data_IF_793914380618
#
_entry.id   IF_793914380618
#
_cell.length_a   1.000
_cell.length_b   1.000
_cell.length_c   1.000
_cell.angle_alpha   90.00
_cell.angle_beta   90.00
_cell.angle_gamma   90.00
#
_symmetry.space_group_name_H-M   'P 1'
#
loop_
_entity.id
_entity.type
_entity.pdbx_description
1 polymer ?
#
# COMPACT_ATOMS: atom_id res chain seq x y z
N UNK A 1 -11.18 -22.13 12.95
CA UNK A 1 -10.08 -23.07 12.91
C UNK A 1 -9.02 -21.60 12.92
N UNK A 2 -8.23 -21.27 14.06
CA UNK A 2 -7.38 -20.21 14.04
C UNK A 2 -6.15 -20.74 13.11
N UNK A 3 -5.87 -20.08 12.20
CA UNK A 3 -4.56 -20.12 11.16
C UNK A 3 -3.94 -18.81 11.37
N UNK A 4 -2.27 -18.74 11.29
CA UNK A 4 -1.34 -17.68 10.85
C UNK A 4 -1.11 -18.13 9.66
N UNK A 5 -1.03 -16.86 8.63
CA UNK A 5 -0.23 -16.57 7.29
C UNK A 5 0.56 -15.74 7.37
N UNK A 6 1.71 -16.30 6.70
CA UNK A 6 3.25 -14.69 6.73
C UNK A 6 3.40 -14.66 5.20
N UNK A 7 3.37 -13.35 4.69
CA UNK A 7 3.61 -12.82 3.41
C UNK A 7 5.08 -12.05 3.63
N UNK A 8 6.07 -11.92 2.57
CA UNK A 8 7.27 -11.15 2.43
C UNK A 8 6.55 -10.53 1.22
N UNK A 9 6.90 -9.36 1.45
CA UNK A 9 6.49 -7.88 0.30
C UNK A 9 7.36 -6.86 0.71
N UNK A 10 8.28 -6.83 -0.26
CA UNK A 10 9.59 -5.83 -0.28
C UNK A 10 9.09 -4.40 -0.55
N UNK A 11 8.43 -4.23 -1.62
CA UNK A 11 7.78 -2.94 -1.81
C UNK A 11 6.86 -2.20 -0.43
N UNK A 12 7.33 -1.37 0.56
CA UNK A 12 6.94 -0.63 1.42
C UNK A 12 5.48 -0.34 1.39
N UNK A 13 4.89 0.79 0.06
CA UNK A 13 4.05 1.02 -0.43
C UNK A 13 2.69 -0.20 -0.20
N UNK A 14 3.07 -1.37 -1.53
CA UNK A 14 2.47 -2.43 -1.09
C UNK A 14 2.00 -3.19 -0.13
N UNK A 15 2.87 -2.97 0.88
CA UNK A 15 3.11 -3.76 2.57
C UNK A 15 1.68 -2.64 3.19
N UNK A 16 2.05 -1.76 2.75
CA UNK A 16 0.99 -0.81 3.78
C UNK A 16 -0.42 -0.90 3.49
N UNK A 17 -0.72 -0.99 2.11
CA UNK A 17 -1.84 -1.41 1.29
C UNK A 17 -2.47 -2.47 2.07
N UNK A 18 -1.87 -3.90 1.87
CA UNK A 18 -1.87 -4.98 2.79
C UNK A 18 -2.38 -5.25 3.79
N UNK A 19 -1.54 -4.31 4.86
CA UNK A 19 -1.63 -4.05 5.95
C UNK A 19 -3.19 -3.18 6.27
N UNK A 20 -3.29 -2.24 5.37
CA UNK A 20 -4.42 -1.24 5.86
C UNK A 20 -5.62 -2.16 5.47
N UNK A 21 -5.72 -3.06 4.30
CA UNK A 21 -6.77 -3.88 3.90
C UNK A 21 -7.40 -5.20 4.76
N UNK A 22 -5.87 -5.64 5.50
CA UNK A 22 -6.41 -6.62 6.45
C UNK A 22 -6.36 -6.28 7.87
N UNK A 23 -6.04 -4.78 8.50
CA UNK A 23 -6.16 -4.27 9.97
C UNK A 23 -6.91 -3.23 9.79
N UNK A 24 -7.28 -2.27 8.81
CA UNK A 24 -8.13 -0.96 8.71
C UNK A 24 -9.65 -1.12 8.58
N UNK A 25 -9.97 -0.33 8.14
CA UNK A 25 -11.85 -0.11 8.39
C UNK A 25 -12.28 -0.46 7.06
N UNK A 26 -12.93 -2.06 7.11
CA UNK A 26 -13.20 -2.64 6.58
C UNK A 26 -12.26 -4.58 6.11
N UNK A 27 -11.53 -4.37 7.05
CA UNK A 27 -10.82 -6.11 7.74
C UNK A 27 -12.13 -6.78 7.79
N UNK A 28 -11.63 -8.30 7.06
CA UNK A 28 -12.53 -9.37 7.30
C UNK A 28 -12.69 -9.83 8.51
N UNK A 29 -13.91 -9.81 9.02
CA UNK A 29 -14.46 -9.94 10.38
C UNK A 29 -13.92 -11.28 11.24
N UNK A 30 -12.94 -12.05 10.44
CA UNK A 30 -11.96 -12.94 11.14
C UNK A 30 -11.04 -12.84 10.97
N UNK A 31 -10.13 -11.93 10.52
CA UNK A 31 -9.00 -11.14 11.07
C UNK A 31 -8.86 -11.45 12.53
N UNK A 32 -8.04 -11.52 13.45
CA UNK A 32 -7.74 -11.00 14.85
C UNK A 32 -6.48 -10.49 14.98
N UNK A 33 -5.78 -10.63 14.12
CA UNK A 33 -4.82 -9.80 14.43
C UNK A 33 -3.54 -9.66 12.95
N UNK A 34 -3.11 -8.53 12.74
CA UNK A 34 -2.15 -8.10 11.45
C UNK A 34 -0.60 -7.83 12.72
N UNK A 35 0.48 -8.29 12.01
CA UNK A 35 1.77 -7.90 12.72
C UNK A 35 2.62 -7.86 11.19
N UNK A 36 3.50 -6.36 11.80
CA UNK A 36 4.96 -6.40 10.86
C UNK A 36 6.09 -6.58 11.26
N UNK A 37 6.91 -6.85 10.37
CA UNK A 37 8.55 -7.61 10.90
C UNK A 37 9.47 -7.09 9.57
N UNK A 38 9.81 -6.02 9.65
CA UNK A 38 10.49 -5.70 8.10
C UNK A 38 9.37 -5.50 7.10
N UNK A 39 9.49 -6.93 6.36
CA UNK A 39 8.94 -6.89 4.79
C UNK A 39 8.45 -8.13 5.24
N UNK A 40 7.54 -8.60 6.02
CA UNK A 40 7.11 -10.13 6.73
C UNK A 40 5.82 -8.88 7.13
N UNK A 41 4.70 -9.73 6.62
CA UNK A 41 3.52 -9.34 7.02
C UNK A 41 2.80 -10.62 7.91
N UNK A 42 2.17 -10.53 8.91
CA UNK A 42 1.86 -12.21 9.81
C UNK A 42 0.45 -12.12 9.80
N UNK A 43 -0.51 -12.58 9.44
CA UNK A 43 -2.17 -12.17 9.77
C UNK A 43 -2.74 -13.65 10.52
N UNK A 44 -2.87 -13.15 11.21
CA UNK A 44 -3.85 -14.50 12.04
C UNK A 44 -5.34 -14.60 12.37
N UNK A 45 -5.87 -15.68 12.18
CA UNK A 45 -7.51 -15.41 11.41
C UNK A 45 -8.46 -16.43 11.38
N UNK A 46 -9.57 -16.56 11.79
CA UNK A 46 -10.27 -17.72 12.03
C UNK A 46 -10.66 -17.94 10.49
N UNK A 47 -10.16 -19.19 10.01
CA UNK A 47 -10.52 -19.85 8.92
C UNK A 47 -12.08 -19.94 8.53
N UNK A 48 -13.13 -20.45 9.25
CA UNK A 48 -14.26 -20.61 9.59
C UNK A 48 -15.07 -19.87 9.11
N UNK A 49 -14.39 -18.55 9.68
CA UNK A 49 -15.42 -17.00 9.36
C UNK A 49 -14.85 -16.12 8.02
N UNK A 50 -13.69 -16.43 7.99
CA UNK A 50 -12.92 -15.71 6.76
C UNK A 50 -11.96 -16.68 6.58
N UNK A 51 -12.83 -16.73 4.90
CA UNK A 51 -11.68 -18.16 4.44
C UNK A 51 -10.36 -17.91 3.95
N UNK A 52 -9.56 -18.91 4.05
CA UNK A 52 -7.95 -18.75 3.74
C UNK A 52 -7.41 -17.87 2.34
N UNK A 53 -8.39 -18.37 1.45
CA UNK A 53 -8.18 -18.17 -0.18
C UNK A 53 -8.59 -16.48 0.01
N UNK A 54 -9.57 -15.94 0.65
CA UNK A 54 -9.73 -14.60 0.55
C UNK A 54 -8.52 -13.67 0.80
N UNK A 55 -7.63 -14.06 2.08
CA UNK A 55 -6.95 -13.23 2.53
C UNK A 55 -5.69 -13.24 1.48
N UNK A 56 -6.00 -14.81 0.87
CA UNK A 56 -4.86 -14.97 0.02
C UNK A 56 -4.72 -13.76 -1.25
N UNK A 57 -6.31 -13.78 -1.35
CA UNK A 57 -7.00 -12.91 -2.66
C UNK A 57 -6.72 -11.43 -2.01
N UNK A 58 -6.83 -10.56 -1.26
CA UNK A 58 -6.67 -9.14 -0.59
C UNK A 58 -5.06 -9.00 -0.85
N UNK A 59 -4.42 -10.47 -0.35
CA UNK A 59 -2.88 -10.07 -0.33
C UNK A 59 -2.44 -9.92 -1.76
N UNK A 60 -2.67 -10.57 -2.33
CA UNK A 60 -2.53 -10.29 -4.58
C UNK A 60 -3.13 -9.49 -4.69
N UNK A 61 -4.29 -8.25 -4.44
CA UNK A 61 -4.88 -7.04 -4.92
C UNK A 61 -3.69 -6.56 -4.39
N UNK A 62 -3.85 -6.22 -3.02
CA UNK A 62 -3.06 -4.77 -2.89
C UNK A 62 -1.23 -4.86 -2.69
N UNK A 63 -1.32 -5.89 -3.07
CA UNK A 63 0.09 -5.93 -3.62
C UNK A 63 0.71 -5.25 -5.00
N UNK A 64 0.20 -5.34 -5.81
CA UNK A 64 -0.30 -4.89 -7.11
C UNK A 64 -0.90 -3.43 -7.62
N UNK A 65 -1.92 -3.15 -6.49
CA UNK A 65 -2.33 -1.88 -6.51
C UNK A 65 -1.71 -0.66 -6.11
N UNK A 66 -1.08 0.57 -6.81
CA UNK A 66 -1.13 1.72 -6.12
C UNK A 66 -1.89 2.46 -6.62
N UNK A 67 -2.73 3.11 -5.48
CA UNK A 67 -3.56 3.81 -5.53
C UNK A 67 -3.22 5.15 -5.68
N UNK A 68 -4.35 6.03 -6.81
CA UNK A 68 -3.77 7.49 -6.99
C UNK A 68 -3.89 8.28 -5.25
N UNK A 69 -2.62 8.61 -4.70
CA UNK A 69 -2.12 9.12 -3.26
C UNK A 69 -3.08 10.09 -3.48
N UNK A 70 -3.90 10.23 -2.34
CA UNK A 70 -4.54 11.45 -1.50
C UNK A 70 -3.91 11.77 -0.79
N UNK A 71 -2.83 12.63 -0.70
CA UNK A 71 -1.91 13.09 0.50
C UNK A 71 -2.75 13.78 2.21
N UNK A 72 -2.76 12.15 2.84
CA UNK A 72 -3.05 13.12 4.21
C UNK A 72 -3.10 11.38 5.08
N UNK A 73 -2.21 11.48 6.00
CA UNK A 73 -1.98 10.27 7.35
C UNK A 73 -0.93 9.30 6.69
N UNK A 74 0.53 10.17 6.00
CA UNK A 74 1.64 9.05 6.19
C UNK A 74 2.29 9.50 7.93
N UNK A 75 2.59 8.45 8.44
CA UNK A 75 3.44 8.95 9.58
C UNK A 75 4.69 9.33 8.87
N UNK A 76 5.48 10.17 9.75
CA UNK A 76 6.89 11.54 9.17
C UNK A 76 7.60 10.38 9.05
N UNK A 77 8.00 8.97 9.37
CA UNK A 77 8.96 8.09 8.55
C UNK A 77 8.77 7.54 7.74
N UNK A 78 7.63 7.28 6.97
CA UNK A 78 7.20 6.58 5.57
C UNK A 78 7.11 7.78 4.88
N UNK A 79 7.06 9.07 5.05
CA UNK A 79 6.97 10.44 4.16
C UNK A 79 8.62 10.28 3.93
N UNK A 80 9.17 10.42 4.86
CA UNK A 80 10.64 10.81 4.71
C UNK A 80 11.10 9.99 3.03
N UNK A 81 10.93 8.52 3.65
CA UNK A 81 11.26 7.51 2.65
C UNK A 81 10.46 7.76 1.16
N UNK A 82 9.35 8.56 1.10
CA UNK A 82 8.82 8.38 -0.09
C UNK A 82 9.55 9.89 -1.06
N UNK A 83 9.65 11.19 -0.05
CA UNK A 83 10.65 12.11 -0.41
C UNK A 83 11.73 11.73 -0.82
N UNK A 84 12.75 10.69 -0.75
CA UNK A 84 13.72 10.41 -1.09
C UNK A 84 13.96 9.66 -2.13
N UNK A 85 12.64 8.84 -2.68
CA UNK A 85 12.58 8.48 -3.63
C UNK A 85 12.46 9.18 -4.80
N UNK A 86 11.31 10.39 -4.39
CA UNK A 86 11.08 10.84 -5.57
C UNK A 86 11.79 12.21 -5.52
N UNK A 87 13.06 11.98 -5.14
CA UNK A 87 14.39 13.22 -5.49
C UNK A 87 14.85 12.55 -6.37
N UNK A 88 14.89 11.17 -6.81
CA UNK A 88 15.97 10.30 -7.43
C UNK A 88 15.65 10.38 -9.04
N UNK A 89 14.89 10.62 -9.40
CA UNK A 89 14.75 11.24 -10.84
C UNK A 89 14.59 12.72 -11.11
N UNK A 90 15.79 13.17 -11.88
CA UNK A 90 15.61 14.42 -12.60
C UNK A 90 15.21 14.65 -13.84
N UNK A 91 14.04 14.09 -14.57
CA UNK A 91 13.72 13.99 -15.72
C UNK A 91 12.16 14.33 -15.71
N UNK A 92 11.41 15.16 -14.64
CA UNK A 92 10.24 16.18 -14.79
C UNK A 92 10.95 16.64 -15.44
N UNK A 93 10.98 17.21 -16.97
CA UNK A 93 11.45 18.03 -17.30
C UNK A 93 10.47 19.41 -17.71
N UNK A 94 10.83 20.57 -16.23
CA UNK A 94 9.28 21.08 -15.77
C UNK A 94 9.01 22.39 -16.91
N UNK A 95 9.80 22.35 -17.98
CA UNK A 95 9.30 23.47 -18.67
C UNK A 95 8.55 22.89 -19.80
N UNK A 96 7.88 21.40 -19.83
CA UNK A 96 7.07 21.10 -20.44
C UNK A 96 5.73 21.16 -20.01
N UNK A 97 5.64 21.74 -18.75
CA UNK A 97 3.92 21.96 -18.25
C UNK A 97 3.93 23.20 -18.21
N UNK A 98 4.63 24.23 -18.62
CA UNK A 98 4.23 25.51 -19.12
C UNK A 98 3.86 25.99 -20.61
N UNK A 99 4.95 25.40 -21.33
CA UNK A 99 4.51 25.51 -22.61
C UNK A 99 3.15 25.43 -23.25
N UNK A 100 2.24 24.40 -22.87
CA UNK A 100 1.19 23.61 -22.94
C UNK A 100 -0.16 24.74 -22.71
N UNK A 101 0.32 26.01 -21.77
CA UNK A 101 -0.85 26.40 -21.31
C UNK A 101 -0.79 28.04 -21.90
N UNK A 102 -0.03 28.33 -22.34
CA UNK A 102 0.04 29.51 -23.12
C UNK A 102 0.16 29.76 -24.46
N UNK A 103 -0.34 28.48 -25.42
CA UNK A 103 -0.14 28.42 -26.62
C UNK A 103 -1.40 28.75 -27.41
N UNK A 104 -2.53 29.04 -26.46
CA UNK A 104 -3.77 29.20 -27.21
C UNK A 104 -4.39 30.72 -26.78
N UNK A 105 -4.32 31.90 -27.31
CA UNK A 105 -5.18 33.06 -27.82
C UNK A 105 -4.61 34.20 -28.49
N UNK A 106 -5.00 33.65 -29.42
CA UNK A 106 -4.78 35.00 -30.73
C UNK A 106 -6.64 35.55 -30.42
#
# INVERSE_FOLDING_TARGET
MIVARTVHIADPLARANVVEALAGAGAPVGVIEVTRDGSAVTVRFDDAITPSDLIDDLVAIESVLVPEWTPNDLALEDAAAIAAAGLGDPDLDADRILEAHLGTRS
#
